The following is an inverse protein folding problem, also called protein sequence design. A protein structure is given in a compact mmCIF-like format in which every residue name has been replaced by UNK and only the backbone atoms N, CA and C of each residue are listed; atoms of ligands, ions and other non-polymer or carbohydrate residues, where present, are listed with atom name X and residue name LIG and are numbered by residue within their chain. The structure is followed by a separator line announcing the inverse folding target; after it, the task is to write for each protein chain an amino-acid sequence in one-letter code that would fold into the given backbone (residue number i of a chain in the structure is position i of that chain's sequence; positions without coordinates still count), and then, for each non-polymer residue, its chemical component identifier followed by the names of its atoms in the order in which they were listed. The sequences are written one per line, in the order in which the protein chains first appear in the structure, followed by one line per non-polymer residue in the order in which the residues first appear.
data_IF_397638756626
#
_entry.id   IF_397638756626
#
_cell.length_a   1.000
_cell.length_b   1.000
_cell.length_c   1.000
_cell.angle_alpha   90.00
_cell.angle_beta   90.00
_cell.angle_gamma   90.00
#
_symmetry.space_group_name_H-M   'P 1'
#
loop_
_entity.id
_entity.type
_entity.pdbx_description
1 polymer ?
#
# COMPACT_ATOMS: atom_id res chain seq x y z
N UNK A 1 26.08 3.12 10.11
CA UNK A 1 24.90 4.05 8.84
C UNK A 1 25.62 5.18 8.18
N UNK A 2 26.77 5.15 7.29
CA UNK A 2 27.06 6.59 6.80
C UNK A 2 25.90 7.37 5.80
N UNK A 3 25.54 8.37 6.52
CA UNK A 3 24.90 9.21 6.29
C UNK A 3 24.91 9.85 4.63
N UNK A 4 23.75 9.48 3.96
CA UNK A 4 23.69 9.70 2.24
C UNK A 4 24.02 11.91 2.58
N UNK A 5 24.96 11.82 1.21
CA UNK A 5 25.15 13.12 1.00
C UNK A 5 23.86 13.81 0.78
N UNK A 6 23.57 14.72 1.48
CA UNK A 6 22.43 16.14 1.31
C UNK A 6 22.41 16.54 -0.11
N UNK A 7 21.19 16.47 -0.94
CA UNK A 7 21.16 17.04 -2.06
C UNK A 7 21.09 18.93 -2.10
N UNK A 8 21.26 19.60 -1.15
CA UNK A 8 21.09 20.70 -1.33
C UNK A 8 22.16 21.24 0.20
N UNK A 9 23.25 22.25 -0.72
CA UNK A 9 23.92 23.05 0.25
C UNK A 9 23.74 23.42 1.56
N UNK A 10 24.48 24.21 2.30
CA UNK A 10 24.16 25.18 3.23
C UNK A 10 23.45 26.74 2.84
N UNK A 11 23.73 26.86 1.06
CA UNK A 11 23.49 28.03 0.80
C UNK A 11 22.07 27.83 -0.18
N UNK A 12 21.83 26.73 0.00
CA UNK A 12 20.41 26.50 -0.46
C UNK A 12 20.46 25.96 -2.17
N UNK A 13 22.04 25.64 -2.60
CA UNK A 13 22.29 25.55 -3.60
C UNK A 13 21.70 23.77 -4.08
N UNK A 14 21.05 23.67 -5.22
CA UNK A 14 21.35 22.25 -5.69
C UNK A 14 21.83 21.19 -6.06
N UNK A 15 22.48 20.56 -6.19
CA UNK A 15 23.40 19.61 -6.76
C UNK A 15 22.82 18.65 -8.11
N UNK A 16 23.61 18.74 -8.93
CA UNK A 16 22.94 18.05 -10.16
C UNK A 16 22.56 16.76 -9.73
N UNK A 17 21.57 15.78 -10.72
CA UNK A 17 20.69 14.88 -10.59
C UNK A 17 21.47 14.00 -11.46
N UNK A 18 22.66 13.16 -10.59
CA UNK A 18 23.75 12.19 -11.36
C UNK A 18 22.53 10.43 -11.44
N UNK A 19 23.89 9.49 -11.77
CA UNK A 19 23.12 8.13 -12.48
C UNK A 19 22.86 7.44 -11.04
N UNK A 20 23.23 7.69 -9.84
CA UNK A 20 22.75 6.75 -8.93
C UNK A 20 22.01 7.63 -8.20
N UNK A 21 21.43 8.69 -8.60
CA UNK A 21 19.82 9.49 -7.68
C UNK A 21 18.83 8.42 -8.97
N UNK A 22 19.02 8.21 -10.30
CA UNK A 22 18.28 7.80 -10.84
C UNK A 22 18.00 6.32 -10.49
N UNK A 23 19.10 5.83 -10.50
CA UNK A 23 19.19 4.61 -10.19
C UNK A 23 18.41 4.05 -9.05
N UNK A 24 17.83 4.70 -8.35
CA UNK A 24 17.73 4.86 -6.84
C UNK A 24 16.19 5.36 -6.53
N UNK A 25 16.10 5.84 -7.66
CA UNK A 25 14.42 6.83 -7.19
C UNK A 25 13.69 5.92 -7.96
N UNK A 26 12.43 5.36 -6.42
CA UNK A 26 11.34 4.70 -7.14
C UNK A 26 9.96 5.82 -7.28
N UNK A 27 9.77 5.86 -8.55
CA UNK A 27 8.40 6.93 -8.50
C UNK A 27 7.29 6.15 -7.51
N UNK A 28 6.88 6.91 -7.04
CA UNK A 28 5.73 7.16 -5.46
C UNK A 28 4.70 6.60 -6.95
N UNK A 29 3.56 5.33 -6.48
CA UNK A 29 2.89 5.67 -6.96
C UNK A 29 1.91 6.45 -6.47
N UNK A 30 1.19 7.18 -6.76
CA UNK A 30 0.07 8.17 -6.41
C UNK A 30 -1.02 7.87 -5.67
N UNK A 31 -0.99 8.03 -4.64
CA UNK A 31 -1.81 7.54 -3.11
C UNK A 31 -2.86 7.15 -3.82
N UNK A 32 -3.88 6.33 -3.60
CA UNK A 32 -5.12 6.13 -4.37
C UNK A 32 -6.14 6.89 -3.76
N UNK A 33 -7.46 7.68 -4.69
CA UNK A 33 -8.35 8.54 -3.87
C UNK A 33 -8.74 8.03 -2.58
N UNK A 34 -9.55 8.97 -2.20
CA UNK A 34 -9.97 7.88 -0.90
C UNK A 34 -11.21 7.61 -1.13
N UNK A 35 -11.81 7.73 -2.42
CA UNK A 35 -13.19 7.03 -2.63
C UNK A 35 -12.47 5.19 -2.95
N UNK A 36 -11.42 5.15 -3.66
CA UNK A 36 -11.37 4.05 -3.56
C UNK A 36 -10.76 3.45 -2.57
N UNK A 37 -10.61 4.03 -2.09
CA UNK A 37 -9.52 3.25 -0.39
C UNK A 37 -10.60 2.22 0.36
N UNK A 38 -9.81 1.03 0.99
CA UNK A 38 -10.86 -0.04 1.32
C UNK A 38 -11.15 0.62 2.81
N UNK A 39 -12.57 0.50 3.22
CA UNK A 39 -12.67 1.24 4.57
C UNK A 39 -13.15 0.18 5.49
N UNK A 40 -12.14 0.61 7.36
CA UNK A 40 -11.64 -0.56 8.21
C UNK A 40 -13.49 -0.74 8.58
N UNK A 41 -13.93 -1.92 8.72
CA UNK A 41 -15.56 -2.36 8.94
C UNK A 41 -15.04 -3.64 10.30
N UNK A 42 -15.93 -3.50 11.04
CA UNK A 42 -15.99 -4.38 12.42
C UNK A 42 -17.05 -5.39 12.39
N UNK A 43 -16.66 -6.46 11.64
CA UNK A 43 -17.49 -8.12 11.54
C UNK A 43 -17.15 -8.48 12.11
N UNK A 44 -17.93 -9.82 13.18
CA UNK A 44 -17.40 -10.87 13.44
C UNK A 44 -18.10 -11.79 12.76
N UNK A 45 -17.03 -12.36 12.93
CA UNK A 45 -17.50 -14.14 11.76
C UNK A 45 -17.14 -15.04 12.96
N UNK A 46 -17.98 -16.41 12.66
CA UNK A 46 -18.02 -17.71 13.70
C UNK A 46 -16.02 -17.88 13.79
N UNK A 47 -16.04 -18.63 14.46
CA UNK A 47 -14.07 -18.70 14.55
C UNK A 47 -13.47 -20.13 13.47
N UNK A 48 -14.72 -21.10 12.78
CA UNK A 48 -14.42 -21.73 11.64
C UNK A 48 -13.98 -21.27 10.35
N UNK A 49 -14.77 -20.01 10.28
CA UNK A 49 -14.76 -19.56 8.76
C UNK A 49 -13.48 -18.31 8.79
N UNK A 50 -13.18 -17.54 10.59
CA UNK A 50 -11.82 -17.01 10.68
C UNK A 50 -10.57 -18.16 10.50
N UNK A 51 -10.86 -19.06 11.14
CA UNK A 51 -9.64 -20.12 10.44
C UNK A 51 -9.40 -20.68 9.24
N UNK A 52 -10.41 -20.71 8.40
CA UNK A 52 -10.59 -21.16 7.31
C UNK A 52 -9.80 -20.01 6.36
N UNK A 53 -10.69 -18.26 6.35
CA UNK A 53 -10.25 -17.30 5.93
C UNK A 53 -8.71 -16.86 6.14
N UNK A 54 -8.04 -17.59 7.60
CA UNK A 54 -6.51 -17.12 7.56
C UNK A 54 -5.90 -18.43 6.58
N UNK A 55 -6.13 -19.60 6.49
CA UNK A 55 -5.50 -20.86 5.28
C UNK A 55 -5.82 -20.72 3.98
N UNK A 56 -6.65 -19.52 3.65
CA UNK A 56 -6.67 -18.98 1.96
C UNK A 56 -5.50 -18.59 1.39
N UNK A 57 -4.96 -18.59 0.54
CA UNK A 57 -3.82 -17.66 -0.03
C UNK A 57 -4.54 -16.53 -0.69
N UNK A 58 -3.72 -15.21 -0.28
CA UNK A 58 -4.45 -14.35 -1.19
C UNK A 58 -5.02 -13.22 0.45
N UNK A 59 -5.28 -11.95 0.05
CA UNK A 59 -6.08 -10.89 0.66
C UNK A 59 -7.51 -11.49 1.33
N UNK A 60 -7.46 -11.73 2.25
CA UNK A 60 -8.51 -11.91 2.92
C UNK A 60 -9.67 -10.45 3.04
N UNK A 61 -9.69 -9.66 2.97
CA UNK A 61 -10.35 -8.04 2.29
C UNK A 61 -10.90 -8.66 1.21
N UNK A 62 -10.22 -8.81 -0.10
CA UNK A 62 -10.14 -9.07 -1.05
C UNK A 62 -11.23 -9.90 -1.49
N UNK A 63 -11.07 -11.11 -0.86
CA UNK A 63 -12.08 -12.54 -0.91
C UNK A 63 -13.60 -11.95 -0.01
N UNK A 64 -13.51 -11.55 0.76
CA UNK A 64 -14.68 -10.92 1.54
C UNK A 64 -15.48 -10.06 0.67
N UNK A 65 -14.57 -8.86 -0.06
CA UNK A 65 -15.07 -8.27 -0.65
C UNK A 65 -15.69 -8.40 -1.72
N UNK A 66 -15.46 -9.54 -2.58
CA UNK A 66 -15.78 -9.70 -3.70
C UNK A 66 -17.28 -10.99 -3.46
N UNK A 67 -17.44 -11.93 -2.11
CA UNK A 67 -18.50 -12.40 -2.02
C UNK A 67 -19.72 -11.45 -1.87
N UNK A 68 -19.34 -10.52 -0.95
CA UNK A 68 -20.41 -9.40 -0.24
C UNK A 68 -20.75 -8.59 -1.58
N UNK A 69 -19.75 -8.66 -2.86
CA UNK A 69 -20.48 -7.36 -4.47
C UNK A 69 -20.76 -8.30 -4.58
N UNK A 70 -21.15 -9.71 -4.88
CA UNK A 70 -22.08 -10.83 -5.81
C UNK A 70 -22.89 -11.11 -5.02
N UNK A 71 -22.91 -10.83 -4.01
CA UNK A 71 -24.38 -11.15 -3.05
C UNK A 71 -25.19 -9.45 -3.17
N UNK A 72 -24.71 -9.04 -2.81
CA UNK A 72 -25.13 -7.23 -2.85
C UNK A 72 -25.64 -6.92 -4.60
N UNK A 73 -24.91 -7.51 -5.08
CA UNK A 73 -24.98 -7.27 -6.61
C UNK A 73 -24.33 -6.63 -7.41
N UNK A 74 -23.31 -5.96 -7.03
CA UNK A 74 -22.52 -4.83 -7.33
C UNK A 74 -20.88 -4.82 -8.18
#
# INVERSE_FOLDING_TARGET
MTKAKPYTDAKGEVRELDDDFFAKAKPGRPALPESQKKKRVNVMLDPDVVERLKTVKGSTSERVNRLLRADLGL
#
